data_IF_403708229987
#
_entry.id   IF_403708229987
#
_cell.length_a   1.000
_cell.length_b   1.000
_cell.length_c   1.000
_cell.angle_alpha   90.00
_cell.angle_beta   90.00
_cell.angle_gamma   90.00
#
_symmetry.space_group_name_H-M   'P 1'
#
loop_
_entity.id
_entity.type
_entity.pdbx_description
1 polymer ?
#
# COMPACT_ATOMS: atom_id res chain seq x y z
N UNK A 1 10.67 9.15 1.59
CA UNK A 1 9.92 9.60 2.64
C UNK A 1 9.92 8.77 4.00
N UNK A 2 10.13 9.12 4.79
CA UNK A 2 10.04 8.14 6.17
C UNK A 2 8.45 8.25 6.43
N UNK A 3 8.28 6.91 7.08
CA UNK A 3 6.72 6.89 8.08
C UNK A 3 6.35 7.88 9.12
N UNK A 4 7.70 8.18 9.64
CA UNK A 4 7.42 9.79 10.83
C UNK A 4 7.34 10.74 9.87
N UNK A 5 7.51 11.35 9.12
CA UNK A 5 7.67 12.54 8.65
C UNK A 5 5.93 12.58 8.27
N UNK A 6 5.07 11.38 7.70
CA UNK A 6 3.53 11.30 7.44
C UNK A 6 2.58 11.41 8.29
N UNK A 7 3.11 10.82 9.60
CA UNK A 7 2.25 10.62 10.70
C UNK A 7 1.75 12.15 10.88
N UNK A 8 1.79 13.63 10.90
CA UNK A 8 1.46 14.43 11.52
C UNK A 8 0.34 14.96 10.50
N UNK A 9 0.01 14.59 9.32
CA UNK A 9 -0.96 14.91 8.31
C UNK A 9 -1.70 14.17 8.28
N UNK A 10 -1.44 12.91 8.62
CA UNK A 10 -2.53 11.98 8.08
C UNK A 10 -4.34 12.01 8.88
N UNK A 11 -4.35 12.66 9.91
CA UNK A 11 -5.44 13.21 10.53
C UNK A 11 -6.13 14.16 9.75
N UNK A 12 -5.44 14.94 9.13
CA UNK A 12 -6.23 16.19 8.52
C UNK A 12 -6.45 15.61 6.88
N UNK A 13 -5.34 14.50 5.86
CA UNK A 13 -6.01 14.07 4.97
C UNK A 13 -7.58 13.53 5.51
N UNK A 14 -7.58 12.57 6.39
CA UNK A 14 -8.88 11.76 6.63
C UNK A 14 -9.87 12.61 6.55
N UNK A 15 -9.75 14.00 6.83
CA UNK A 15 -10.94 14.94 7.06
C UNK A 15 -11.40 15.72 6.18
N UNK A 16 -10.30 15.80 4.56
CA UNK A 16 -10.74 16.37 3.56
C UNK A 16 -11.79 15.53 2.80
N UNK A 17 -12.36 14.28 2.90
CA UNK A 17 -13.43 13.69 2.04
C UNK A 17 -12.78 13.03 0.77
N UNK A 18 -11.55 12.85 0.72
CA UNK A 18 -10.82 11.72 -0.93
C UNK A 18 -11.52 10.62 -0.98
N UNK A 19 -11.77 10.42 -2.11
CA UNK A 19 -12.32 8.84 -2.30
C UNK A 19 -11.28 7.76 -1.77
N UNK A 20 -10.06 7.92 -2.52
CA UNK A 20 -9.07 6.93 -2.15
C UNK A 20 -7.93 7.71 -1.55
N UNK A 21 -7.12 6.98 -1.01
CA UNK A 21 -5.70 7.84 -0.93
C UNK A 21 -5.15 6.72 -1.11
N UNK A 22 -3.98 6.59 -2.23
CA UNK A 22 -3.13 5.73 -2.83
C UNK A 22 -1.45 6.47 -1.60
N UNK A 23 -1.73 5.45 -0.62
CA UNK A 23 -0.65 5.24 0.16
C UNK A 23 0.80 3.84 0.14
N UNK A 24 0.25 2.97 -0.59
CA UNK A 24 1.10 1.81 -0.90
C UNK A 24 1.38 1.28 -2.06
N UNK A 25 2.47 0.19 -2.36
CA UNK A 25 2.41 -0.29 -3.28
C UNK A 25 3.26 0.26 -4.18
N UNK A 26 3.55 -0.06 -5.86
CA UNK A 26 4.81 0.23 -6.51
C UNK A 26 5.88 0.18 -5.93
N UNK A 27 6.77 1.03 -5.81
CA UNK A 27 8.25 1.60 -5.70
C UNK A 27 8.35 1.55 -4.06
N UNK A 28 7.43 1.85 -3.72
CA UNK A 28 7.26 2.05 -1.62
C UNK A 28 7.63 0.76 -0.98
N UNK A 29 7.24 -0.02 -1.29
CA UNK A 29 7.67 -1.50 -0.91
C UNK A 29 8.68 -2.17 -0.81
N UNK A 30 9.77 -1.75 -1.76
CA UNK A 30 11.08 -1.73 -2.11
C UNK A 30 12.10 -0.93 -1.26
N UNK A 31 11.07 0.46 -1.86
CA UNK A 31 11.77 1.69 -0.36
C UNK A 31 11.96 1.38 0.59
N UNK A 32 11.16 0.72 1.48
CA UNK A 32 10.69 0.85 2.83
C UNK A 32 11.86 -0.41 3.48
N UNK A 33 12.02 -1.11 2.88
CA UNK A 33 12.89 -1.96 3.04
C UNK A 33 14.45 -2.09 2.54
N UNK A 34 14.59 -1.62 1.11
CA UNK A 34 15.83 -1.33 1.17
C UNK A 34 16.82 0.13 1.59
N UNK A 35 15.86 1.22 1.66
CA UNK A 35 16.29 2.43 1.82
C UNK A 35 16.21 3.25 3.57
N UNK A 36 14.90 2.49 3.62
CA UNK A 36 14.42 3.10 5.21
C UNK A 36 14.73 2.70 6.19
N UNK A 37 15.11 1.21 6.55
CA UNK A 37 15.18 -0.51 6.92
C UNK A 37 13.85 -0.23 7.99
N UNK A 38 12.85 0.08 7.28
CA UNK A 38 11.45 -0.24 7.82
C UNK A 38 10.79 -1.25 6.63
N UNK A 39 10.31 -1.67 8.12
CA UNK A 39 8.93 -2.93 7.53
C UNK A 39 7.58 -2.72 6.83
N UNK A 40 7.83 -2.72 5.23
CA UNK A 40 6.77 -2.36 4.87
C UNK A 40 5.24 -2.36 5.58
N UNK A 41 4.91 -3.66 6.32
CA UNK A 41 3.45 -4.29 6.47
C UNK A 41 3.62 -3.42 7.79
N UNK A 42 3.99 -2.42 8.46
CA UNK A 42 4.17 -1.87 9.76
C UNK A 42 3.78 -0.18 9.32
N UNK A 43 4.18 0.00 8.29
CA UNK A 43 3.44 1.45 7.54
C UNK A 43 1.91 1.30 7.44
N UNK A 44 1.66 -0.09 6.99
CA UNK A 44 -0.10 0.01 6.55
C UNK A 44 -0.62 -0.17 7.93
N UNK A 45 -0.26 -0.83 8.76
CA UNK A 45 -0.73 -0.86 10.04
C UNK A 45 -0.91 0.81 10.70
N UNK A 46 0.29 1.39 10.45
CA UNK A 46 -0.34 2.97 10.67
C UNK A 46 -0.89 3.68 10.58
N UNK A 47 -0.96 3.34 8.79
CA UNK A 47 -1.85 3.95 8.08
C UNK A 47 -3.68 3.95 8.55
N UNK A 48 -3.59 2.62 8.65
CA UNK A 48 -5.14 1.56 8.74
C UNK A 48 -5.63 1.83 10.05
N UNK A 49 -5.14 2.67 11.16
CA UNK A 49 -4.70 3.15 12.36
C UNK A 49 -5.56 4.36 12.41
N UNK A 50 -4.98 5.39 11.78
CA UNK A 50 -5.58 6.64 11.23
C UNK A 50 -6.39 7.20 10.48
N UNK A 51 -6.62 6.32 8.93
CA UNK A 51 -7.53 6.45 8.49
C UNK A 51 -8.65 5.58 8.84
N UNK A 52 -9.57 6.45 9.04
CA UNK A 52 -11.08 5.96 9.43
C UNK A 52 -11.89 5.92 8.71
N UNK A 53 -12.14 7.19 7.60
CA UNK A 53 -13.35 7.34 6.71
C UNK A 53 -12.58 7.21 5.47
N UNK A 54 -11.48 7.41 5.08
CA UNK A 54 -10.59 7.31 3.52
C UNK A 54 -10.36 5.88 3.58
N UNK A 55 -10.71 5.37 2.01
CA UNK A 55 -10.53 4.21 1.61
C UNK A 55 -8.51 4.13 1.46
N UNK A 56 -8.39 3.22 1.56
CA UNK A 56 -6.47 3.12 1.06
C UNK A 56 -6.40 2.32 -0.05
N UNK A 57 -6.24 3.30 -1.01
CA UNK A 57 -5.56 2.33 -2.08
C UNK A 57 -4.23 1.57 -2.38
N UNK A 58 -4.31 0.70 -3.20
CA UNK A 58 -2.27 0.07 -3.59
C UNK A 58 -2.58 0.48 -5.26
N UNK A 59 -1.23 0.04 -5.38
CA UNK A 59 -0.55 0.12 -6.73
C UNK A 59 -0.15 -1.47 -7.06
N UNK A 60 -0.40 -2.06 -7.26
CA UNK A 60 0.04 -3.33 -7.86
C UNK A 60 -0.09 -3.95 -9.74
N UNK A 61 1.27 -4.06 -10.27
CA UNK A 61 1.79 -4.58 -11.41
C UNK A 61 1.51 -5.99 -11.40
N UNK A 62 0.46 -6.22 -11.75
CA UNK A 62 -0.34 -7.41 -11.83
C UNK A 62 0.20 -8.75 -11.75
N UNK A 63 1.04 -9.76 -12.78
CA UNK A 63 1.74 -10.76 -11.79
C UNK A 63 2.72 -10.64 -11.48
N UNK A 64 3.40 -9.60 -11.42
CA UNK A 64 5.08 -9.18 -10.73
C UNK A 64 4.21 -8.44 -9.55
N UNK A 65 3.18 -8.35 -9.24
CA UNK A 65 2.42 -7.59 -7.53
C UNK A 65 3.69 -6.04 -7.27
N UNK A 66 4.44 -6.11 -6.25
CA UNK A 66 5.32 -5.45 -5.98
C UNK A 66 6.46 -5.86 -6.41
N UNK A 67 7.30 -6.61 -7.51
CA UNK A 67 8.52 -7.03 -7.11
C UNK A 67 8.96 -7.30 -8.98
N UNK A 68 9.56 -7.90 -9.29
CA UNK A 68 10.53 -7.58 -10.11
C UNK A 68 10.07 -8.53 -11.35
N UNK A 69 9.81 -9.61 -10.62
CA UNK A 69 9.69 -10.94 -11.49
C UNK A 69 8.43 -11.29 -11.36
N UNK A 70 7.28 -12.56 -12.04
CA UNK A 70 6.26 -12.90 -12.33
C UNK A 70 6.33 -14.00 -11.02
N UNK A 71 5.22 -13.95 -10.23
CA UNK A 71 4.66 -14.59 -9.35
C UNK A 71 3.54 -15.82 -9.49
N UNK A 72 3.84 -16.86 -9.22
CA UNK A 72 2.48 -17.89 -9.24
C UNK A 72 1.14 -17.58 -8.81
N UNK A 73 0.04 -17.85 -9.56
CA UNK A 73 -1.15 -17.87 -8.81
C UNK A 73 -1.54 -17.84 -7.63
N UNK A 74 -0.69 -18.61 -6.92
CA UNK A 74 -1.10 -19.30 -5.77
C UNK A 74 -0.13 -18.28 -4.38
N UNK A 75 0.73 -17.64 -4.97
CA UNK A 75 1.32 -16.10 -4.31
C UNK A 75 0.29 -14.98 -4.70
N UNK A 76 0.29 -14.28 -5.86
CA UNK A 76 -0.56 -13.56 -6.30
C UNK A 76 -2.05 -13.54 -5.34
N UNK A 77 -2.76 -14.50 -5.41
CA UNK A 77 -3.78 -14.79 -4.29
C UNK A 77 -3.55 -14.56 -2.88
N UNK A 78 -2.97 -15.54 -2.46
CA UNK A 78 -2.17 -14.96 -0.69
C UNK A 78 -1.99 -13.67 -1.04
N UNK A 79 -0.92 -12.82 -1.32
CA UNK A 79 -0.50 -11.33 -1.20
C UNK A 79 -2.27 -10.70 -1.19
N UNK A 80 -3.37 -10.83 -2.38
CA UNK A 80 -4.46 -10.47 -1.80
C UNK A 80 -5.18 -10.17 -0.90
N UNK A 81 -5.42 -11.71 -0.51
CA UNK A 81 -5.43 -12.22 0.82
C UNK A 81 -5.21 -12.00 1.77
N UNK A 82 -4.10 -11.26 2.50
CA UNK A 82 -3.17 -10.66 3.03
C UNK A 82 -3.80 -8.98 3.25
N UNK A 83 -4.16 -8.01 2.00
CA UNK A 83 -3.97 -6.92 1.57
C UNK A 83 -5.82 -6.72 2.00
N UNK A 84 -6.77 -7.51 1.52
CA UNK A 84 -8.15 -7.43 1.86
C UNK A 84 -8.47 -6.99 3.26
N UNK A 85 -7.85 -7.19 4.02
CA UNK A 85 -8.65 -6.92 5.25
C UNK A 85 -8.05 -5.18 5.52
N UNK A 86 -7.03 -4.89 4.91
CA UNK A 86 -6.27 -3.63 5.28
C UNK A 86 -6.41 -2.18 3.64
N UNK A 87 -6.39 -3.03 2.52
CA UNK A 87 -6.66 -2.02 1.20
C UNK A 87 -7.48 -2.49 0.65
N UNK A 88 -8.45 -1.47 0.59
CA UNK A 88 -9.84 -1.50 -0.28
C UNK A 88 -10.13 -1.50 -1.64
N UNK A 89 -8.97 -0.68 -2.27
CA UNK A 89 -8.24 -0.16 -3.73
C UNK A 89 -7.23 -0.96 -4.21
N UNK A 90 -7.28 -1.64 -5.35
CA UNK A 90 -6.35 -2.10 -5.97
C UNK A 90 -6.32 -1.66 -7.44
N UNK A 91 -5.70 -0.73 -7.77
CA UNK A 91 -5.12 -0.48 -8.98
C UNK A 91 -3.85 -0.89 -9.36
N UNK A 92 -4.23 -1.87 -10.75
CA UNK A 92 -3.80 -2.99 -11.52
C UNK A 92 -3.28 -2.24 -12.69
N UNK A 93 -2.38 -2.37 -12.91
CA UNK A 93 -1.61 -1.82 -14.34
C UNK A 93 -0.79 -2.92 -15.29
N UNK A 94 -2.17 -3.70 -16.13
CA UNK A 94 -1.78 -4.56 -17.00
C UNK A 94 -1.11 -2.99 -18.24
N UNK A 95 0.50 -3.31 -18.16
CA UNK A 95 0.73 -2.92 -20.01
C UNK A 95 0.08 -3.73 -20.95
N UNK A 96 -0.64 -3.59 -21.57
CA UNK A 96 -1.17 -3.93 -22.67
C UNK A 96 -0.04 -3.94 -23.50
#
# INVERSE_FOLDING_TARGET
>A
MKTEDMLPVLSKLDKVGYSSLEVWGGATYDCCLRFLNENPWDRLKVFKKNFKKTKLQMLLRGKNLVGYKEYDDSVIELFIKMHQKRVFVFLEFLIL
#
